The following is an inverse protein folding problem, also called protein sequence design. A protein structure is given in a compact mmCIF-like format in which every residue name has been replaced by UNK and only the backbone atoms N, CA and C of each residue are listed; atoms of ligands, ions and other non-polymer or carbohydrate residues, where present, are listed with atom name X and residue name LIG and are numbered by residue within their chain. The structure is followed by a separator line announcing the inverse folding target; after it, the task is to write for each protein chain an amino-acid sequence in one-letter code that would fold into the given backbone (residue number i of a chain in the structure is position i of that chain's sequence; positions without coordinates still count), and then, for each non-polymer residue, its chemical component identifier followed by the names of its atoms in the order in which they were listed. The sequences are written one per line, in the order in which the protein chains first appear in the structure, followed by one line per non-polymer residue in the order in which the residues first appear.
data_IF_239866331563
#
_entry.id   IF_239866331563
#
_cell.length_a   1.000
_cell.length_b   1.000
_cell.length_c   1.000
_cell.angle_alpha   90.00
_cell.angle_beta   90.00
_cell.angle_gamma   90.00
#
_symmetry.space_group_name_H-M   'P 1'
#
loop_
_entity.id
_entity.type
_entity.pdbx_description
1 polymer ?
#
# COMPACT_ATOMS: atom_id res chain seq x y z
N UNK A 1 -4.82 38.07 30.42
CA UNK A 1 -4.12 37.45 29.24
C UNK A 1 -4.73 36.50 29.47
N UNK A 2 -5.64 36.39 27.71
CA UNK A 2 -6.29 35.24 26.78
C UNK A 2 -5.50 34.25 26.69
N UNK A 3 -5.66 33.08 27.51
CA UNK A 3 -5.32 31.68 26.77
C UNK A 3 -5.80 31.56 25.16
N UNK A 4 -4.42 30.90 25.14
CA UNK A 4 -4.56 30.50 23.59
C UNK A 4 -4.43 29.22 23.37
N UNK A 5 -5.71 28.76 23.45
CA UNK A 5 -6.37 27.20 23.16
C UNK A 5 -6.00 26.44 21.77
N UNK A 6 -4.73 27.25 20.99
CA UNK A 6 -4.54 26.44 19.85
C UNK A 6 -3.51 26.09 19.87
N UNK A 7 -2.37 26.14 21.18
CA UNK A 7 -1.17 25.80 20.98
C UNK A 7 -1.35 24.28 21.59
N UNK A 8 -2.19 23.90 22.22
CA UNK A 8 -2.40 22.57 23.35
C UNK A 8 -2.93 21.47 21.82
N UNK A 9 -3.75 21.62 20.93
CA UNK A 9 -3.90 20.60 20.08
C UNK A 9 -3.45 20.15 18.74
N UNK A 10 -2.78 21.19 18.45
CA UNK A 10 -1.51 20.76 17.15
C UNK A 10 -0.40 19.97 18.13
N UNK A 11 0.42 20.34 19.48
CA UNK A 11 1.35 19.71 20.15
C UNK A 11 0.43 18.28 20.60
N UNK A 12 -0.42 18.22 20.95
CA UNK A 12 -1.39 16.95 21.46
C UNK A 12 -1.48 15.94 20.09
N UNK A 13 -1.73 16.43 19.26
CA UNK A 13 -1.80 15.31 18.05
C UNK A 13 -0.61 14.85 17.78
N UNK A 14 0.58 15.41 17.77
CA UNK A 14 2.01 14.88 16.83
C UNK A 14 2.47 14.24 18.52
N UNK A 15 2.24 14.32 19.78
CA UNK A 15 2.29 13.64 20.55
C UNK A 15 2.10 12.35 20.67
N UNK A 16 0.29 12.12 20.40
CA UNK A 16 -0.41 10.97 20.06
C UNK A 16 0.08 10.21 19.20
N UNK A 17 0.31 10.67 17.85
CA UNK A 17 1.12 10.13 17.05
C UNK A 17 2.57 9.28 17.45
N UNK A 18 3.23 10.17 18.01
CA UNK A 18 4.62 9.49 18.66
C UNK A 18 4.36 8.35 19.50
N UNK A 19 3.27 8.73 20.23
CA UNK A 19 2.68 7.87 21.72
C UNK A 19 2.27 6.33 20.42
N UNK A 20 1.40 6.62 19.58
CA UNK A 20 0.72 4.90 18.93
C UNK A 20 2.18 4.73 18.28
N UNK A 21 3.52 4.92 17.81
CA UNK A 21 4.58 4.41 17.10
C UNK A 21 5.23 3.77 18.24
N UNK A 22 5.36 4.49 19.23
CA UNK A 22 6.06 3.76 20.89
C UNK A 22 5.14 2.85 21.07
N UNK A 23 3.77 2.75 21.00
CA UNK A 23 2.67 1.83 21.63
C UNK A 23 2.95 0.45 20.65
N UNK A 24 3.50 0.28 19.51
CA UNK A 24 4.02 -0.43 18.42
C UNK A 24 5.02 -1.46 19.86
N UNK A 25 5.96 -0.67 20.08
CA UNK A 25 6.72 -1.66 20.75
C UNK A 25 6.25 -2.62 22.07
N UNK A 26 4.93 -1.83 23.07
CA UNK A 26 4.52 -2.76 23.63
C UNK A 26 3.44 -4.10 23.27
N UNK A 27 3.10 -4.04 22.35
CA UNK A 27 2.50 -4.96 21.37
C UNK A 27 3.18 -6.14 20.81
N UNK A 28 4.72 -5.60 21.05
CA UNK A 28 5.57 -6.79 20.16
C UNK A 28 6.14 -7.45 21.89
N UNK A 29 6.41 -6.51 22.69
CA UNK A 29 6.57 -7.28 23.75
C UNK A 29 5.48 -8.53 24.70
N UNK A 30 4.37 -7.58 24.27
CA UNK A 30 2.81 -8.45 24.77
C UNK A 30 2.53 -9.47 24.28
N UNK A 31 2.80 -9.34 22.92
CA UNK A 31 2.55 -10.88 22.24
C UNK A 31 2.47 -12.32 22.85
N UNK A 32 1.64 -12.95 22.73
CA UNK A 32 1.30 -14.40 22.93
C UNK A 32 0.92 -15.09 21.96
N UNK A 33 1.65 -16.50 21.86
CA UNK A 33 2.77 -16.31 22.45
C UNK A 33 3.89 -15.59 22.19
N UNK A 34 4.86 -15.69 22.74
CA UNK A 34 5.98 -14.65 22.69
C UNK A 34 6.62 -14.81 21.48
N UNK A 35 7.12 -12.90 20.74
CA UNK A 35 7.62 -13.61 18.95
C UNK A 35 8.99 -14.08 19.50
N UNK A 36 9.61 -15.03 18.17
CA UNK A 36 11.44 -15.39 18.73
C UNK A 36 11.94 -14.17 18.53
N UNK A 37 13.22 -14.11 18.71
CA UNK A 37 13.92 -12.46 18.66
C UNK A 37 13.97 -12.23 16.96
N UNK A 38 14.31 -12.58 15.96
CA UNK A 38 14.55 -12.39 14.36
C UNK A 38 12.84 -11.75 14.44
N UNK A 39 11.75 -11.96 14.94
CA UNK A 39 10.96 -11.24 14.44
C UNK A 39 10.52 -9.94 15.65
N UNK A 40 10.94 -10.04 16.62
CA UNK A 40 10.89 -9.15 17.78
C UNK A 40 11.92 -8.35 17.07
N UNK A 41 13.12 -8.26 16.60
CA UNK A 41 13.48 -7.43 15.47
C UNK A 41 12.77 -6.49 14.42
N UNK A 42 12.41 -7.58 14.11
CA UNK A 42 11.37 -6.86 12.80
C UNK A 42 9.91 -6.31 13.20
N UNK A 43 9.91 -5.94 14.15
CA UNK A 43 8.47 -5.61 14.97
C UNK A 43 9.55 -4.21 15.14
N UNK A 44 10.21 -3.91 15.94
CA UNK A 44 10.45 -2.57 15.54
C UNK A 44 11.08 -1.67 14.18
N UNK A 45 11.57 -2.64 13.18
CA UNK A 45 11.76 -2.36 11.70
C UNK A 45 10.06 -2.03 11.46
N UNK A 46 9.32 -2.51 11.51
CA UNK A 46 7.72 -2.32 11.29
C UNK A 46 7.61 -0.56 11.77
N UNK A 47 7.64 -0.54 12.54
CA UNK A 47 6.89 1.08 13.37
C UNK A 47 7.41 1.65 12.73
N UNK A 48 8.96 1.77 12.27
CA UNK A 48 9.80 2.92 11.46
C UNK A 48 8.94 3.01 9.83
N UNK A 49 8.34 2.13 8.86
CA UNK A 49 7.96 1.59 7.89
C UNK A 49 6.33 1.94 8.04
N UNK A 50 5.27 1.89 9.19
CA UNK A 50 4.39 2.08 9.18
C UNK A 50 4.59 3.62 9.39
N UNK A 51 5.48 4.44 9.99
CA UNK A 51 5.45 5.82 10.15
C UNK A 51 5.49 6.50 8.80
N UNK A 52 6.15 5.66 8.19
CA UNK A 52 6.74 6.44 6.79
C UNK A 52 5.80 6.54 6.00
N UNK A 53 5.05 5.47 5.90
CA UNK A 53 3.58 5.61 5.04
C UNK A 53 2.90 6.21 5.46
N UNK A 54 2.26 6.02 6.81
CA UNK A 54 1.33 6.90 7.62
C UNK A 54 1.69 8.38 6.90
N UNK A 55 3.05 9.18 7.63
CA UNK A 55 3.61 10.66 7.08
C UNK A 55 3.20 11.09 5.86
N UNK A 56 3.91 10.03 4.75
CA UNK A 56 3.45 10.05 3.38
C UNK A 56 2.19 10.54 2.82
N UNK A 57 1.39 9.32 3.44
CA UNK A 57 -0.36 9.25 3.46
C UNK A 57 -0.60 10.48 3.89
N UNK A 58 -0.59 10.96 4.60
CA UNK A 58 -1.68 11.40 5.26
C UNK A 58 -0.70 13.03 6.17
N UNK A 59 0.08 13.12 6.26
CA UNK A 59 0.44 14.32 6.75
C UNK A 59 1.33 15.67 5.10
N UNK A 60 2.15 15.12 4.59
CA UNK A 60 2.60 15.33 3.35
C UNK A 60 1.95 15.49 1.99
N UNK A 61 1.27 14.43 2.05
CA UNK A 61 0.47 13.81 0.61
C UNK A 61 -0.68 15.18 0.43
N UNK A 62 -0.39 16.20 -0.40
CA UNK A 62 -1.91 16.43 -1.06
C UNK A 62 -2.48 16.29 -2.10
N UNK A 63 -4.19 16.25 -1.67
CA UNK A 63 -5.07 15.96 -2.95
C UNK A 63 -4.99 16.85 -3.82
N UNK A 64 -4.48 18.56 -3.65
CA UNK A 64 -4.63 18.81 -4.41
C UNK A 64 -2.91 19.06 -5.78
N UNK A 65 -2.14 18.68 -4.99
CA UNK A 65 -0.59 18.61 -6.05
C UNK A 65 -0.31 17.02 -5.57
N UNK A 66 -0.88 15.94 -6.06
CA UNK A 66 -0.43 14.80 -5.55
C UNK A 66 0.60 14.26 -6.18
N UNK A 67 1.16 13.54 -5.66
CA UNK A 67 2.78 12.71 -5.54
C UNK A 67 2.63 11.68 -5.57
N UNK A 68 2.90 10.69 -6.56
CA UNK A 68 2.98 9.16 -6.31
C UNK A 68 4.12 8.95 -5.63
N UNK A 69 3.96 8.80 -4.31
CA UNK A 69 5.18 8.03 -3.98
C UNK A 69 5.06 6.50 -3.21
N UNK A 70 6.34 6.31 -3.06
CA UNK A 70 6.83 4.25 -3.23
C UNK A 70 6.53 4.11 -1.46
N UNK A 71 5.14 3.09 -1.53
CA UNK A 71 5.27 2.82 -0.27
C UNK A 71 5.20 1.07 0.11
N UNK A 72 6.18 1.22 -0.59
CA UNK A 72 7.01 -0.50 -0.82
C UNK A 72 8.47 -0.13 -1.60
N UNK A 73 9.54 -0.80 -0.54
CA UNK A 73 10.90 -0.86 -1.17
C UNK A 73 11.49 -1.57 -0.49
N UNK A 74 13.40 -1.74 -0.55
CA UNK A 74 14.37 -2.22 0.34
C UNK A 74 13.74 -2.25 1.79
N UNK A 75 13.87 -0.85 1.65
CA UNK A 75 13.77 -0.73 2.90
C UNK A 75 12.65 -0.03 3.87
N UNK A 76 11.32 -0.41 3.38
CA UNK A 76 9.96 -0.32 3.62
C UNK A 76 8.72 -1.32 3.16
N UNK A 77 8.87 -1.86 3.95
CA UNK A 77 8.20 -3.29 3.86
C UNK A 77 6.50 -3.27 5.00
N UNK A 78 5.46 -3.53 4.64
CA UNK A 78 4.42 -3.39 5.51
C UNK A 78 2.97 -3.82 4.38
N UNK A 79 2.27 -4.50 5.17
CA UNK A 79 0.66 -4.71 3.95
C UNK A 79 1.24 -6.23 3.25
N UNK A 80 1.63 -7.08 3.30
CA UNK A 80 1.65 -8.13 2.62
C UNK A 80 2.60 -7.43 1.13
N UNK A 81 3.78 -7.48 1.32
CA UNK A 81 4.52 -6.83 0.46
C UNK A 81 5.09 -7.77 -0.74
N UNK A 82 4.92 -7.34 -1.97
CA UNK A 82 5.44 -8.01 -3.34
C UNK A 82 7.05 -7.51 -3.86
N UNK A 83 7.67 -8.18 -4.05
CA UNK A 83 9.21 -7.88 -3.89
C UNK A 83 9.11 -7.86 -5.85
N UNK A 84 8.25 -8.46 -6.23
CA UNK A 84 8.28 -8.26 -7.88
C UNK A 84 7.46 -7.06 -8.43
N UNK A 85 6.94 -6.45 -6.96
CA UNK A 85 5.68 -4.89 -7.81
C UNK A 85 6.49 -4.36 -6.92
N UNK A 86 5.78 -2.88 -7.48
CA UNK A 86 6.24 -1.34 -7.01
C UNK A 86 4.70 -1.05 -6.86
N UNK A 87 4.84 -0.08 -5.79
CA UNK A 87 3.68 0.42 -5.45
C UNK A 87 4.02 1.64 -5.23
N UNK A 88 3.32 2.65 -6.01
CA UNK A 88 3.13 4.25 -5.56
C UNK A 88 1.79 4.50 -4.60
N UNK A 89 1.49 5.15 -4.22
CA UNK A 89 0.22 6.14 -3.46
C UNK A 89 0.31 7.60 -3.81
N UNK A 90 -0.67 8.00 -3.84
CA UNK A 90 -1.25 9.21 -3.78
C UNK A 90 -2.63 9.88 -3.11
N UNK A 91 -2.54 10.86 -2.26
CA UNK A 91 -4.05 11.12 -1.70
C UNK A 91 -4.47 11.76 -2.85
N UNK A 92 -6.48 11.85 -3.19
CA UNK A 92 -7.25 12.73 -4.23
C UNK A 92 -8.02 12.69 -3.34
N UNK A 93 -9.04 13.59 -4.06
CA UNK A 93 -10.00 14.62 -3.50
C UNK A 93 -11.77 14.68 -4.53
N UNK A 94 -12.17 13.55 -4.49
CA UNK A 94 -13.21 13.43 -4.90
C UNK A 94 -14.10 14.56 -5.92
N UNK A 95 -13.75 15.39 -5.43
CA UNK A 95 -14.68 16.90 -6.04
C UNK A 95 -13.45 17.64 -7.15
N UNK A 96 -12.09 16.90 -7.64
CA UNK A 96 -11.14 17.26 -8.29
C UNK A 96 -11.34 16.27 -9.74
N UNK A 97 -10.95 16.87 -10.50
CA UNK A 97 -10.11 15.99 -11.90
C UNK A 97 -8.45 15.76 -11.83
N UNK A 98 -8.03 14.70 -12.24
CA UNK A 98 -6.74 14.38 -12.39
C UNK A 98 -6.67 14.25 -13.89
N UNK A 99 -5.13 14.41 -14.24
CA UNK A 99 -4.61 13.50 -15.38
C UNK A 99 -3.71 13.06 -15.13
N UNK A 100 -3.69 11.38 -15.71
CA UNK A 100 -2.33 10.67 -15.46
C UNK A 100 -1.61 10.42 -16.37
N UNK A 101 -0.20 10.53 -16.36
CA UNK A 101 0.43 10.04 -17.78
C UNK A 101 1.74 9.25 -17.56
N UNK A 102 2.05 8.79 -18.85
CA UNK A 102 2.86 7.56 -17.73
C UNK A 102 3.78 6.83 -18.94
N UNK A 103 4.52 5.52 -18.90
CA UNK A 103 5.16 5.01 -19.56
C UNK A 103 5.01 3.39 -18.68
N UNK A 104 4.45 2.15 -19.31
CA UNK A 104 4.71 0.91 -19.39
C UNK A 104 5.91 0.50 -18.74
N UNK A 105 6.55 0.78 -19.24
CA UNK A 105 8.67 0.60 -19.04
C UNK A 105 8.40 -1.00 -19.39
N UNK A 106 8.67 -2.41 -18.77
CA UNK A 106 8.78 -3.70 -19.06
C UNK A 106 7.39 -4.58 -18.44
N UNK A 107 6.72 -3.41 -17.41
CA UNK A 107 5.23 -4.57 -16.37
C UNK A 107 4.59 -5.12 -17.86
N UNK A 108 4.92 -6.58 -17.53
CA UNK A 108 3.72 -7.70 -17.50
C UNK A 108 2.22 -7.42 -17.25
N UNK A 109 2.31 -6.32 -15.73
CA UNK A 109 0.48 -6.25 -15.79
C UNK A 109 1.30 -4.70 -14.73
N UNK A 110 0.07 -3.47 -15.39
CA UNK A 110 0.03 -2.20 -14.31
C UNK A 110 -1.63 -1.96 -13.86
N UNK A 111 -2.13 -1.55 -12.73
CA UNK A 111 -2.67 -0.77 -12.48
C UNK A 111 -2.70 0.03 -11.56
N UNK A 112 -3.74 1.42 -11.76
CA UNK A 112 -4.54 2.45 -10.94
C UNK A 112 -5.60 1.94 -10.31
N UNK A 113 -5.54 1.88 -8.99
CA UNK A 113 -6.90 1.68 -8.43
C UNK A 113 -7.15 3.30 -7.36
N UNK A 114 -8.41 3.22 -7.60
CA UNK A 114 -9.33 4.43 -6.60
C UNK A 114 -10.12 3.66 -5.37
N UNK A 115 -9.51 3.77 -3.97
CA UNK A 115 -10.24 3.49 -3.02
C UNK A 115 -11.01 4.41 -2.23
N UNK A 116 -11.96 4.19 -1.64
CA UNK A 116 -12.99 4.83 -0.95
C UNK A 116 -13.18 4.17 0.45
N UNK A 117 -13.48 5.09 1.51
CA UNK A 117 -13.60 4.81 2.67
C UNK A 117 -13.63 6.35 3.63
N UNK A 118 -13.69 6.36 4.87
CA UNK A 118 -13.16 7.17 5.61
C UNK A 118 -12.11 7.98 5.42
N UNK A 119 -12.11 8.96 5.35
CA UNK A 119 -10.75 10.12 5.44
C UNK A 119 -10.18 10.39 6.74
N UNK A 120 -10.41 9.56 7.55
CA UNK A 120 -9.80 9.69 9.05
C UNK A 120 -8.55 8.80 9.39
N UNK A 121 -8.38 8.45 8.32
CA UNK A 121 -6.97 7.46 8.58
C UNK A 121 -7.60 6.20 8.71
N UNK A 122 -8.75 5.73 8.50
CA UNK A 122 -8.91 4.17 8.82
C UNK A 122 -8.78 3.57 7.55
N UNK A 123 -8.99 2.51 7.86
CA UNK A 123 -8.69 1.46 6.65
C UNK A 123 -9.59 1.77 5.33
N UNK A 124 -9.36 2.43 3.78
CA UNK A 124 -10.65 1.97 2.77
C UNK A 124 -11.24 1.12 2.78
N UNK A 125 -12.72 1.10 3.15
CA UNK A 125 -13.44 -0.06 2.70
C UNK A 125 -13.89 -0.21 1.42
N UNK A 126 -13.72 0.07 0.31
CA UNK A 126 -14.12 -0.13 -0.64
C UNK A 126 -13.16 0.14 -2.14
N UNK A 127 -12.81 -0.82 -3.16
CA UNK A 127 -12.27 -0.80 -4.36
C UNK A 127 -13.31 0.26 -5.29
N UNK A 128 -13.23 1.53 -5.45
CA UNK A 128 -14.24 2.58 -6.29
C UNK A 128 -14.14 1.85 -7.94
N UNK A 129 -12.75 1.96 -8.45
CA UNK A 129 -12.27 1.75 -9.68
C UNK A 129 -11.14 1.16 -9.78
N UNK A 130 -10.82 0.22 -10.94
CA UNK A 130 -9.18 -0.23 -11.10
C UNK A 130 -9.46 0.43 -12.97
N UNK A 131 -8.02 0.73 -13.16
CA UNK A 131 -7.76 0.76 -14.69
C UNK A 131 -6.33 0.55 -14.62
N UNK A 132 -6.91 -1.09 -15.59
CA UNK A 132 -5.29 -1.81 -15.78
C UNK A 132 -4.64 -2.02 -17.13
N UNK A 133 -3.85 -2.47 -17.79
CA UNK A 133 -2.86 -2.45 -18.98
C UNK A 133 -4.12 -3.22 -19.91
N UNK A 134 -5.04 -3.94 -19.82
CA UNK A 134 -5.69 -3.90 -20.80
C UNK A 134 -7.44 -2.69 -21.10
N UNK A 135 -7.27 -2.01 -20.32
CA UNK A 135 -8.14 -1.34 -20.23
C UNK A 135 -7.26 0.53 -21.00
N UNK A 136 -5.83 0.52 -20.72
CA UNK A 136 -5.30 1.36 -21.16
C UNK A 136 -4.41 1.58 -22.73
N UNK A 137 -5.08 2.12 -22.98
CA UNK A 137 -4.01 2.28 -25.02
C UNK A 137 -2.64 2.93 -24.71
N UNK A 138 -2.17 2.30 -25.32
CA UNK A 138 -0.61 2.26 -25.18
C UNK A 138 -0.16 2.91 -26.97
N UNK A 139 0.79 3.80 -26.79
CA UNK A 139 1.77 4.18 -28.07
C UNK A 139 2.90 3.05 -28.42
N UNK A 140 3.44 3.27 -29.74
CA UNK A 140 4.44 2.77 -29.75
C UNK A 140 5.75 2.29 -28.70
N UNK A 141 6.20 3.55 -28.48
CA UNK A 141 6.84 3.64 -27.22
C UNK A 141 6.22 3.19 -25.95
N UNK A 142 5.47 3.21 -25.74
CA UNK A 142 4.79 2.22 -24.58
C UNK A 142 3.89 3.68 -23.64
N UNK A 143 4.01 4.71 -23.88
CA UNK A 143 3.50 6.08 -23.06
C UNK A 143 1.73 5.45 -23.21
N UNK A 144 0.83 6.26 -21.81
CA UNK A 144 -0.41 6.22 -22.11
C UNK A 144 -0.82 7.40 -21.33
N UNK A 145 -2.13 7.81 -21.51
CA UNK A 145 -2.62 8.78 -20.59
C UNK A 145 -4.08 8.06 -20.18
N UNK A 146 -4.56 8.61 -19.14
CA UNK A 146 -6.04 8.74 -19.08
C UNK A 146 -6.71 9.53 -18.08
N UNK A 147 -7.96 10.51 -17.71
CA UNK A 147 -8.38 11.40 -16.66
C UNK A 147 -9.63 10.59 -15.63
N UNK A 148 -8.84 10.77 -14.49
CA UNK A 148 -9.30 10.41 -13.06
C UNK A 148 -10.70 11.46 -13.22
N UNK A 149 -11.94 10.74 -12.57
CA UNK A 149 -12.92 11.90 -12.13
C UNK A 149 -14.28 11.48 -12.07
N UNK A 150 -15.59 12.37 -11.27
CA UNK A 150 -16.39 12.05 -10.52
C UNK A 150 -17.15 11.63 -12.28
N UNK A 151 -17.50 12.51 -13.02
CA UNK A 151 -17.93 12.71 -14.52
C UNK A 151 -16.90 11.34 -15.45
N UNK A 152 -17.53 11.23 -16.63
CA UNK A 152 -17.41 10.03 -17.61
C UNK A 152 -15.62 11.24 -18.09
N UNK A 153 -14.63 10.68 -19.07
CA UNK A 153 -14.14 11.72 -19.92
C UNK A 153 -13.93 10.55 -21.29
N UNK A 154 -14.06 11.21 -22.13
CA UNK A 154 -13.28 10.95 -23.26
C UNK A 154 -12.02 9.66 -22.83
N UNK A 155 -11.56 8.56 -24.22
CA UNK A 155 -10.30 8.16 -23.51
C UNK A 155 -10.60 7.16 -22.34
N UNK A 156 -9.67 6.74 -22.25
CA UNK A 156 -9.03 6.86 -20.66
C UNK A 156 -9.56 7.22 -19.51
N UNK A 157 -10.17 6.78 -19.08
CA UNK A 157 -11.13 7.29 -17.68
C UNK A 157 -10.89 5.95 -16.69
N UNK A 158 -10.96 6.65 -15.43
CA UNK A 158 -11.31 6.36 -13.86
C UNK A 158 -12.02 7.21 -12.80
N UNK A 159 -13.10 6.41 -12.34
CA UNK A 159 -14.13 6.87 -11.88
C UNK A 159 -13.53 7.42 -10.46
N UNK A 160 -14.23 8.55 -9.62
CA UNK A 160 -13.89 8.85 -8.59
C UNK A 160 -15.63 8.76 -7.82
N UNK A 161 -15.88 8.19 -6.83
CA UNK A 161 -16.79 8.55 -5.86
C UNK A 161 -16.78 9.61 -4.86
N UNK A 162 -18.00 10.17 -4.18
CA UNK A 162 -17.64 10.91 -3.35
C UNK A 162 -16.83 10.74 -1.69
N UNK A 163 -16.62 9.66 -1.48
CA UNK A 163 -15.87 8.77 -0.32
C UNK A 163 -14.27 8.42 -0.92
N UNK A 164 -13.93 8.58 -2.23
CA UNK A 164 -12.52 8.71 -2.64
C UNK A 164 -11.56 9.13 -1.83
N UNK A 165 -10.21 8.16 -1.32
CA UNK A 165 -9.71 9.01 -0.39
C UNK A 165 -8.06 8.76 -1.40
N UNK A 166 -8.23 7.56 -2.01
CA UNK A 166 -6.46 7.35 -2.11
C UNK A 166 -6.45 6.91 -3.71
N UNK A 167 -4.97 6.56 -4.28
CA UNK A 167 -5.32 6.27 -5.56
C UNK A 167 -4.03 4.76 -5.33
N UNK A 168 -3.89 3.70 -5.92
CA UNK A 168 -2.53 3.13 -5.81
C UNK A 168 -2.00 2.71 -6.80
N UNK A 169 -0.87 2.51 -7.35
CA UNK A 169 -0.42 1.73 -8.16
C UNK A 169 0.03 0.36 -8.19
N UNK A 170 0.04 -0.74 -9.13
CA UNK A 170 0.52 -1.75 -8.58
C UNK A 170 1.21 -1.87 -10.12
N UNK A 171 2.46 -2.21 -10.13
CA UNK A 171 3.30 -2.22 -11.42
C UNK A 171 4.37 -3.50 -11.21
N UNK A 172 3.82 -4.87 -12.09
CA UNK A 172 4.31 -6.42 -11.47
C UNK A 172 5.69 -6.78 -12.76
N UNK A 173 6.34 -6.89 -12.44
CA UNK A 173 7.58 -7.27 -13.24
C UNK A 173 7.84 -8.17 -12.97
N UNK A 174 8.27 -9.50 -14.54
CA UNK A 174 9.39 -10.94 -14.23
C UNK A 174 10.64 -10.58 -13.43
N UNK A 175 11.26 -9.47 -13.73
CA UNK A 175 12.68 -9.57 -13.76
C UNK A 175 13.23 -7.84 -13.40
N UNK A 176 12.54 -7.50 -11.63
CA UNK A 176 12.29 -6.19 -11.73
C UNK A 176 13.87 -5.84 -11.25
N UNK A 177 14.80 -6.62 -11.03
CA UNK A 177 16.30 -6.41 -11.00
C UNK A 177 16.82 -5.73 -12.27
N UNK A 178 16.02 -5.98 -13.44
CA UNK A 178 16.60 -5.62 -14.69
C UNK A 178 15.87 -4.77 -15.78
N UNK A 179 14.63 -5.01 -15.27
CA UNK A 179 13.51 -4.37 -16.00
C UNK A 179 13.02 -2.89 -15.59
N UNK A 180 12.88 -2.41 -16.85
CA UNK A 180 12.83 -1.02 -16.98
C UNK A 180 11.19 -0.90 -15.94
N UNK A 181 11.20 -0.25 -15.02
CA UNK A 181 10.01 0.34 -14.12
C UNK A 181 9.27 1.27 -15.03
N UNK A 182 7.92 0.60 -14.37
CA UNK A 182 6.69 2.10 -14.95
C UNK A 182 6.52 2.90 -14.35
N UNK A 183 6.31 4.14 -15.61
CA UNK A 183 6.50 5.53 -14.82
C UNK A 183 5.21 6.03 -14.79
N UNK A 184 4.79 6.86 -13.54
CA UNK A 184 3.37 7.45 -13.50
C UNK A 184 4.11 9.06 -12.70
N UNK A 185 2.92 9.73 -13.81
CA UNK A 185 3.05 11.09 -12.98
C UNK A 185 1.45 11.20 -13.14
N UNK A 186 0.93 12.47 -11.80
CA UNK A 186 -0.15 12.46 -12.06
C UNK A 186 -0.39 14.12 -11.36
N UNK A 187 -1.08 14.30 -12.42
CA UNK A 187 -1.37 16.66 -11.85
C UNK A 187 -2.86 16.86 -11.94
N UNK A 188 -3.63 17.16 -10.44
CA UNK A 188 -4.85 17.96 -10.63
C UNK A 188 -5.02 18.74 -11.97
N UNK A 189 -6.02 18.89 -12.73
CA UNK A 189 -6.21 19.65 -13.54
C UNK A 189 -6.60 20.92 -13.33
N UNK A 190 -7.13 21.51 -11.89
CA UNK A 190 -7.19 22.81 -11.58
C UNK A 190 -6.39 22.82 -10.22
N UNK A 191 -5.24 22.77 -10.28
CA UNK A 191 -4.49 22.71 -8.36
C UNK A 191 -4.44 24.28 -7.69
N UNK A 192 -4.55 25.10 -6.94
CA UNK A 192 -4.68 25.70 -6.07
C UNK A 192 -3.43 26.43 -6.72
N UNK A 193 -3.26 27.71 -6.45
CA UNK A 193 -2.24 28.56 -7.14
C UNK A 193 -1.12 28.85 -5.62
N UNK A 194 -1.24 28.46 -4.86
CA UNK A 194 -1.28 27.98 -3.24
C UNK A 194 -1.38 27.24 -2.20
N UNK A 195 -0.51 26.39 -1.84
CA UNK A 195 -0.58 25.36 -0.67
C UNK A 195 -1.29 26.54 0.94
N UNK A 196 -2.32 25.95 1.61
CA UNK A 196 -2.90 26.56 2.47
C UNK A 196 -2.91 25.66 3.56
N UNK A 197 -1.88 25.36 4.45
CA UNK A 197 -1.78 24.93 6.03
C UNK A 197 -2.34 25.71 6.65
N UNK A 198 -3.26 24.66 7.61
CA UNK A 198 -3.62 25.28 8.56
C UNK A 198 -3.47 24.36 9.75
N UNK A 199 -3.36 24.83 11.30
CA UNK A 199 -3.14 24.32 12.30
C UNK A 199 -4.52 23.03 12.35
N UNK A 200 -5.60 23.10 12.20
CA UNK A 200 -6.37 22.48 12.25
C UNK A 200 -6.20 21.55 11.38
N UNK A 201 -6.07 21.84 9.53
CA UNK A 201 -5.02 20.71 8.95
C UNK A 201 -4.77 19.78 9.21
N UNK A 202 -3.05 20.80 9.86
CA UNK A 202 -1.89 19.97 10.26
C UNK A 202 -2.61 18.61 11.53
N UNK A 203 -3.54 19.14 11.90
CA UNK A 203 -4.13 18.47 13.34
C UNK A 203 -4.84 17.10 12.96
N UNK A 204 -5.52 17.61 11.82
CA UNK A 204 -6.37 16.78 11.09
C UNK A 204 -5.69 15.51 10.74
N UNK A 205 -4.68 15.84 9.98
CA UNK A 205 -4.12 14.39 9.18
C UNK A 205 -2.94 14.38 10.19
N UNK A 206 -2.05 14.69 11.58
CA UNK A 206 -1.87 14.20 12.34
C UNK A 206 -2.14 12.59 13.26
N UNK A 207 -3.40 13.13 13.04
CA UNK A 207 -4.81 12.27 13.89
C UNK A 207 -5.39 10.82 13.01
N UNK A 208 -5.21 11.44 11.30
CA UNK A 208 -4.88 10.56 10.47
C UNK A 208 -4.41 9.30 10.51
N UNK A 209 -2.82 9.73 10.23
CA UNK A 209 -2.01 8.92 10.55
C UNK A 209 -1.79 8.08 11.51
N UNK A 210 -2.01 8.82 12.93
CA UNK A 210 -1.86 7.97 14.38
C UNK A 210 -3.04 6.78 14.10
N UNK A 211 -4.26 6.98 13.30
CA UNK A 211 -5.46 5.75 13.31
C UNK A 211 -5.15 5.09 12.35
N UNK A 212 -4.42 5.37 11.03
CA UNK A 212 -3.45 4.33 10.03
C UNK A 212 -2.58 3.70 10.81
N UNK A 213 -1.99 4.28 11.63
CA UNK A 213 -0.65 3.26 12.27
C UNK A 213 -1.26 2.35 12.97
N UNK A 214 -1.83 2.55 13.70
CA UNK A 214 -3.06 2.11 14.93
C UNK A 214 -4.09 0.49 14.06
N UNK A 215 -4.39 1.11 12.81
CA UNK A 215 -5.22 0.00 12.28
C UNK A 215 -3.97 -1.01 11.68
N UNK A 216 -3.23 -0.73 10.93
CA UNK A 216 -2.04 -1.52 10.64
C UNK A 216 -1.50 -2.66 11.54
N UNK A 217 -1.20 -2.00 12.85
CA UNK A 217 -1.16 -2.56 13.85
C UNK A 217 -1.88 -3.57 14.37
N UNK A 218 -3.05 -3.79 14.22
CA UNK A 218 -3.95 -4.13 15.00
C UNK A 218 -4.16 -5.67 13.95
N UNK A 219 -3.60 -5.39 12.87
CA UNK A 219 -3.73 -6.52 12.06
C UNK A 219 -2.73 -7.48 12.31
N UNK A 220 -1.67 -7.16 12.82
CA UNK A 220 -0.13 -8.25 12.35
C UNK A 220 0.14 -8.42 14.37
N UNK A 221 1.17 -9.33 14.66
CA UNK A 221 1.58 -10.44 13.90
C UNK A 221 0.30 -11.26 13.21
N UNK A 222 0.61 -12.09 11.98
CA UNK A 222 -0.84 -12.67 11.94
C UNK A 222 0.13 -14.45 11.90
N UNK A 223 -0.94 -15.28 12.71
CA UNK A 223 -0.69 -16.50 13.06
C UNK A 223 -1.73 -17.21 12.40
N UNK A 224 -1.31 -17.73 11.17
CA UNK A 224 -2.14 -18.91 10.33
C UNK A 224 -1.86 -20.46 10.82
N UNK A 225 -2.88 -21.49 11.04
CA UNK A 225 -2.86 -22.51 11.87
C UNK A 225 -3.37 -23.46 11.10
N UNK A 226 -3.56 -24.68 10.91
CA UNK A 226 -1.63 -25.10 11.16
C UNK A 226 -1.05 -24.86 10.45
N UNK A 227 0.31 -24.70 10.76
CA UNK A 227 1.91 -24.51 9.88
C UNK A 227 1.96 -25.61 8.72
N UNK A 228 2.46 -25.27 8.04
CA UNK A 228 2.85 -26.09 6.51
C UNK A 228 1.51 -26.81 5.63
N UNK A 229 0.55 -25.31 5.62
CA UNK A 229 -0.87 -25.43 4.96
C UNK A 229 -0.59 -24.45 4.39
N UNK A 230 -1.20 -24.43 3.14
CA UNK A 230 -1.72 -23.50 2.03
C UNK A 230 -3.04 -23.60 1.57
N UNK A 231 -3.77 -22.39 2.25
CA UNK A 231 -5.21 -22.15 2.08
C UNK A 231 -5.24 -22.24 0.69
N UNK A 232 -6.86 -22.60 0.05
CA UNK A 232 -7.05 -22.21 -1.29
C UNK A 232 -6.78 -20.74 -1.77
N UNK A 233 -7.26 -20.61 -2.96
CA UNK A 233 -7.01 -19.19 -3.43
C UNK A 233 -8.56 -18.32 -3.39
N UNK A 234 -8.61 -17.26 -3.13
CA UNK A 234 -9.52 -16.68 -2.55
C UNK A 234 -9.79 -14.97 -3.50
N UNK A 235 -10.93 -15.07 -4.38
CA UNK A 235 -10.63 -14.13 -4.99
C UNK A 235 -11.33 -12.64 -3.84
N UNK A 236 -10.45 -11.14 -4.37
CA UNK A 236 -10.01 -10.21 -3.69
C UNK A 236 -12.28 -9.58 -4.20
N UNK A 237 -12.89 -9.70 -2.54
CA UNK A 237 -14.23 -8.65 -2.92
C UNK A 237 -14.19 -7.63 -3.42
N UNK A 238 -14.95 -6.71 -3.76
CA UNK A 238 -15.21 -5.34 -3.74
C UNK A 238 -15.31 -4.26 -2.95
N UNK A 239 -15.78 -4.99 -1.44
CA UNK A 239 -15.86 -4.32 -0.28
C UNK A 239 -14.38 -5.35 0.22
N UNK A 240 -13.56 -4.48 0.68
CA UNK A 240 -11.84 -4.67 1.07
C UNK A 240 -11.46 -4.18 1.99
N UNK A 241 -10.86 -4.97 2.70
CA UNK A 241 -9.38 -3.60 4.01
C UNK A 241 -8.86 -3.42 3.58
N UNK A 242 -8.35 -2.04 3.35
CA UNK A 242 -6.99 -1.03 2.86
C UNK A 242 -7.08 -1.36 1.59
N UNK A 243 -5.73 -1.84 1.35
CA UNK A 243 -5.58 -1.38 -0.26
C UNK A 243 -4.88 -2.53 -0.97
N UNK A 244 -6.47 -3.94 -1.44
CA UNK A 244 -6.20 -4.87 -1.86
C UNK A 244 -6.46 -4.63 -3.52
N UNK A 245 -6.14 -5.74 -4.43
CA UNK A 245 -6.39 -5.84 -5.84
C UNK A 245 -6.94 -6.34 -6.26
N UNK A 246 -7.86 -5.60 -6.42
CA UNK A 246 -9.61 -6.31 -6.69
C UNK A 246 -9.76 -7.49 -7.85
N UNK A 247 -8.66 -7.35 -8.52
CA UNK A 247 -8.47 -8.19 -9.83
C UNK A 247 -6.91 -9.54 -9.71
N UNK A 248 -6.72 -9.50 -8.15
CA UNK A 248 -6.15 -10.61 -7.84
C UNK A 248 -6.58 -11.72 -7.15
N UNK A 249 -6.34 -13.04 -7.01
CA UNK A 249 -6.82 -14.06 -6.24
C UNK A 249 -5.69 -14.34 -5.18
N UNK A 250 -5.72 -14.28 -3.86
CA UNK A 250 -4.63 -14.37 -3.01
C UNK A 250 -5.11 -16.24 -1.99
N UNK A 251 -3.61 -16.45 -1.91
CA UNK A 251 -3.86 -17.94 -0.65
C UNK A 251 -2.72 -17.51 -0.17
N UNK A 252 -2.52 -17.78 1.51
CA UNK A 252 -2.09 -17.93 2.05
C UNK A 252 -1.84 -18.57 3.10
N UNK A 253 -0.53 -18.87 3.71
CA UNK A 253 0.00 -20.11 4.45
C UNK A 253 0.97 -19.68 5.70
N UNK A 254 1.48 -20.32 6.64
CA UNK A 254 2.09 -20.49 7.36
C UNK A 254 3.30 -21.48 7.36
N UNK A 255 4.36 -21.67 8.01
CA UNK A 255 5.11 -22.68 8.11
C UNK A 255 6.11 -22.04 9.37
N UNK A 256 6.22 -24.15 9.48
CA UNK A 256 6.94 -24.05 10.79
C UNK A 256 8.24 -25.32 10.26
N UNK A 257 9.40 -24.73 9.88
CA UNK A 257 10.64 -25.98 9.54
C UNK A 257 11.54 -26.17 10.68
N UNK A 258 12.02 -27.24 11.21
CA UNK A 258 13.41 -27.50 11.58
C UNK A 258 14.57 -27.09 10.56
N UNK A 259 15.87 -27.05 10.80
CA UNK A 259 16.94 -26.98 10.36
C UNK A 259 17.34 -28.18 9.84
N UNK A 260 17.35 -28.15 7.97
CA UNK A 260 17.15 -29.43 7.57
C UNK A 260 15.62 -30.15 6.95
N UNK A 261 14.47 -29.38 6.85
CA UNK A 261 13.60 -29.52 6.65
C UNK A 261 13.34 -28.85 5.87
N UNK A 262 12.19 -29.28 4.59
CA UNK A 262 11.63 -28.29 3.57
C UNK A 262 10.48 -28.30 3.24
N UNK A 263 9.67 -27.34 3.20
CA UNK A 263 8.02 -27.44 2.70
C UNK A 263 8.14 -27.04 0.82
N UNK A 264 7.80 -28.75 0.75
CA UNK A 264 7.64 -28.76 -0.69
C UNK A 264 6.44 -28.26 -1.51
N UNK A 265 5.96 -27.24 -1.95
CA UNK A 265 4.59 -27.22 -2.67
C UNK A 265 4.91 -27.40 -4.01
N UNK A 266 3.84 -27.67 -4.33
CA UNK A 266 3.78 -28.66 -5.68
C UNK A 266 2.19 -28.17 -6.00
N UNK A 267 1.88 -27.60 -7.47
CA UNK A 267 1.24 -27.00 -8.19
C UNK A 267 1.52 -26.87 -9.63
N UNK A 268 0.18 -26.52 -10.39
CA UNK A 268 0.63 -25.95 -11.66
C UNK A 268 0.42 -24.54 -11.83
N UNK A 269 0.91 -23.75 -12.17
CA UNK A 269 0.80 -22.24 -12.90
C UNK A 269 -0.53 -21.70 -13.22
N UNK A 270 -1.13 -20.88 -12.87
CA UNK A 270 -2.84 -20.76 -12.98
C UNK A 270 -2.65 -19.87 -14.51
N UNK A 271 -3.28 -19.98 -15.42
CA UNK A 271 -3.43 -18.71 -16.59
C UNK A 271 -3.92 -17.50 -15.78
N UNK A 272 -2.80 -17.19 -15.97
CA UNK A 272 -2.94 -15.68 -15.42
C UNK A 272 -1.17 -14.67 -16.64
N UNK A 273 -1.65 -13.43 -16.41
CA UNK A 273 -0.28 -12.29 -16.85
C UNK A 273 0.60 -12.38 -15.71
N UNK A 274 0.42 -12.82 -14.27
CA UNK A 274 1.32 -12.64 -13.64
C UNK A 274 0.96 -13.03 -12.23
N UNK A 275 2.09 -14.42 -11.84
CA UNK A 275 1.82 -14.48 -10.04
C UNK A 275 3.31 -15.40 -9.48
N UNK A 276 3.15 -15.46 -8.41
CA UNK A 276 4.08 -15.95 -7.52
C UNK A 276 3.98 -16.16 -6.18
N UNK A 277 5.20 -16.63 -5.85
CA UNK A 277 5.10 -16.70 -4.12
C UNK A 277 5.96 -16.13 -3.25
N UNK A 278 5.48 -15.28 -2.39
CA UNK A 278 6.28 -14.59 -1.32
C UNK A 278 6.64 -15.08 0.11
N UNK A 279 7.74 -15.29 0.32
CA UNK A 279 7.41 -15.78 1.76
C UNK A 279 8.18 -14.57 2.45
N UNK A 280 6.97 -14.30 4.05
CA UNK A 280 6.68 -13.22 4.78
C UNK A 280 7.53 -13.70 6.15
N UNK A 281 7.81 -12.93 7.11
CA UNK A 281 7.45 -13.10 8.09
C UNK A 281 6.47 -12.73 8.83
N UNK A 282 6.09 -12.48 10.36
CA UNK A 282 4.89 -12.47 10.66
C UNK A 282 3.94 -10.89 10.22
N UNK A 283 4.94 -10.52 10.40
CA UNK A 283 4.52 -8.79 9.98
C UNK A 283 4.08 -8.72 8.45
N UNK A 284 3.73 -9.70 7.80
CA UNK A 284 3.68 -9.64 6.55
C UNK A 284 4.87 -9.16 5.62
N UNK A 285 6.52 -8.79 5.68
CA UNK A 285 7.63 -8.42 5.09
C UNK A 285 8.10 -9.83 4.64
N UNK A 286 8.65 -9.45 3.02
CA UNK A 286 9.15 -10.36 2.64
C UNK A 286 10.50 -10.04 3.20
N UNK A 287 11.54 -10.93 3.55
CA UNK A 287 12.87 -11.06 4.27
C UNK A 287 13.73 -10.10 3.10
N UNK A 288 14.94 -10.13 3.35
CA UNK A 288 16.01 -9.18 2.43
C UNK A 288 16.02 -9.55 1.09
N UNK A 289 15.31 -9.86 0.02
CA UNK A 289 15.61 -10.10 -1.32
C UNK A 289 16.48 -9.16 -1.94
N UNK A 290 17.58 -8.09 -1.42
CA UNK A 290 18.72 -7.93 -2.11
C UNK A 290 19.79 -8.97 -1.95
N UNK A 291 19.68 -9.70 -0.58
CA UNK A 291 20.99 -11.10 -0.32
C UNK A 291 20.35 -12.34 -0.64
N UNK A 292 19.40 -12.54 -0.85
CA UNK A 292 18.72 -13.55 -0.09
C UNK A 292 16.93 -14.15 -1.55
N UNK A 293 17.58 -15.46 -1.92
CA UNK A 293 16.02 -15.48 -2.81
C UNK A 293 14.27 -15.88 -1.76
N UNK A 294 13.69 -14.91 -1.30
CA UNK A 294 13.03 -14.93 -0.75
C UNK A 294 11.38 -15.29 -1.17
N UNK A 295 11.84 -15.66 -3.38
CA UNK A 295 10.58 -15.50 -3.47
C UNK A 295 10.40 -16.76 -5.01
N UNK A 296 9.59 -17.10 -5.36
CA UNK A 296 9.69 -17.44 -6.69
C UNK A 296 8.61 -16.84 -7.70
N UNK A 297 8.71 -16.66 -8.99
CA UNK A 297 8.27 -16.09 -10.11
C UNK A 297 8.23 -17.14 -11.25
N UNK A 298 7.33 -17.45 -11.93
CA UNK A 298 7.04 -18.80 -13.11
C UNK A 298 7.45 -17.86 -13.75
N UNK A 299 8.45 -17.98 -14.74
CA UNK A 299 8.57 -17.00 -16.72
C UNK A 299 7.63 -18.24 -17.30
N UNK A 300 6.80 -18.01 -17.86
CA UNK A 300 6.23 -18.28 -19.59
C UNK A 300 7.05 -18.08 -20.42
#
# INVERSE_FOLDING_TARGET
MTDTPTDSDLSRAFGDLLDEVRAVEQRLLGADPPLDEADLLDGYRLAFSLLRVAVDAYVWGEADKPILVDVIGPYLKWGGDNSDAFYQLAPIDPQRSYRVTGNRGDAVYLSMTVYGGPDDGRYSDRIIATINDRDLEFDDEGNFAFTISADPQPGGWLKLEPDAVFILTRDYLTAPGTDRRPRWKIEALDPPTRRHDSRADLTRRLRAARTWVREQCAMVPIRLEPPNEIQEPYPVPSRTVGWAAGDAAYAMGSYRLEPQQALIIEGSSPPCVFWNLCLWNPFLHTYDYTRERSRSTARR
#
